data_IF_026188539246
#
_entry.id   IF_026188539246
#
_cell.length_a   1.000
_cell.length_b   1.000
_cell.length_c   1.000
_cell.angle_alpha   90.00
_cell.angle_beta   90.00
_cell.angle_gamma   90.00
#
_symmetry.space_group_name_H-M   'P 1'
#
loop_
_entity.id
_entity.type
_entity.pdbx_description
1 polymer ?
#
# COMPACT_ATOMS: atom_id res chain seq x y z
N UNK A 1 7.31 -1.00 4.21
CA UNK A 1 5.95 -0.25 4.23
C UNK A 1 4.94 -1.52 3.46
N UNK A 2 4.08 -1.67 4.41
CA UNK A 2 3.66 -2.82 4.79
C UNK A 2 2.14 -2.90 4.73
N UNK A 3 1.51 -3.46 3.48
CA UNK A 3 0.04 -3.90 3.11
C UNK A 3 -0.88 -4.71 4.10
N UNK A 4 -1.55 -4.87 4.78
CA UNK A 4 -2.35 -5.84 5.25
C UNK A 4 -3.43 -6.31 4.58
N UNK A 5 -3.52 -7.58 4.36
CA UNK A 5 -4.79 -8.14 3.43
C UNK A 5 -5.94 -8.79 4.95
N UNK A 6 -7.01 -8.18 4.66
CA UNK A 6 -7.71 -8.42 5.44
C UNK A 6 -9.47 -9.05 4.74
N UNK A 7 -9.84 -9.44 5.40
CA UNK A 7 -11.29 -10.15 4.87
C UNK A 7 -11.72 -11.55 5.62
N UNK A 8 -13.21 -11.07 5.53
CA UNK A 8 -13.83 -12.42 5.77
C UNK A 8 -13.24 -13.90 5.33
N UNK A 9 -13.75 -15.22 5.99
CA UNK A 9 -13.40 -16.47 5.67
C UNK A 9 -14.58 -16.86 4.17
N UNK A 10 -13.53 -17.16 3.59
CA UNK A 10 -14.31 -17.52 2.09
C UNK A 10 -14.63 -16.55 1.30
N UNK A 11 -13.76 -15.46 1.06
CA UNK A 11 -14.12 -14.39 0.42
C UNK A 11 -12.88 -14.14 -0.29
N UNK A 12 -12.08 -15.42 -0.55
CA UNK A 12 -10.46 -15.28 -1.82
C UNK A 12 -9.26 -15.01 -1.10
N UNK A 13 -9.57 -14.60 0.51
CA UNK A 13 -8.26 -13.94 0.73
C UNK A 13 -7.16 -14.56 0.87
N UNK A 14 -7.31 -16.01 0.95
CA UNK A 14 -5.70 -16.79 0.55
C UNK A 14 -5.48 -16.84 -0.55
N UNK A 15 -6.92 -17.02 -1.28
CA UNK A 15 -6.03 -17.66 -2.82
C UNK A 15 -5.24 -16.39 -3.24
N UNK A 16 -5.75 -14.78 -2.89
CA UNK A 16 -5.14 -13.29 -3.52
C UNK A 16 -3.62 -13.68 -2.58
N UNK A 17 -3.55 -13.90 -1.91
CA UNK A 17 -2.27 -13.99 -0.94
C UNK A 17 -1.25 -15.19 -1.68
N UNK A 18 -1.98 -16.38 -2.23
CA UNK A 18 -1.09 -16.99 -2.90
C UNK A 18 -0.82 -16.66 -4.38
N UNK A 19 -1.35 -16.09 -4.83
CA UNK A 19 -0.85 -14.90 -5.79
C UNK A 19 0.57 -13.94 -5.50
N UNK A 20 0.04 -13.37 -4.65
CA UNK A 20 0.63 -12.47 -3.98
C UNK A 20 2.23 -13.26 -3.95
N UNK A 21 2.24 -13.95 -3.22
CA UNK A 21 3.68 -15.29 -2.68
C UNK A 21 4.18 -15.79 -3.96
N UNK A 22 3.55 -16.08 -4.56
CA UNK A 22 4.02 -16.88 -5.85
C UNK A 22 4.59 -15.78 -6.88
N UNK A 23 4.27 -14.68 -7.18
CA UNK A 23 4.93 -13.53 -8.15
C UNK A 23 6.27 -13.03 -7.56
N UNK A 24 6.23 -13.20 -5.39
CA UNK A 24 7.25 -12.91 -4.83
C UNK A 24 8.22 -14.14 -4.82
N UNK A 25 7.94 -15.17 -5.18
CA UNK A 25 8.55 -15.86 -5.24
C UNK A 25 10.03 -15.69 -6.20
N UNK A 26 8.87 -15.18 -7.39
CA UNK A 26 10.29 -14.11 -8.51
C UNK A 26 11.09 -13.75 -8.09
N UNK A 27 10.56 -12.87 -7.13
CA UNK A 27 11.25 -11.46 -6.56
C UNK A 27 11.89 -11.73 -5.26
N UNK A 28 11.91 -13.20 -4.97
CA UNK A 28 13.18 -13.65 -4.05
C UNK A 28 14.29 -13.67 -3.98
N UNK A 29 14.84 -13.83 -5.27
CA UNK A 29 15.98 -13.61 -6.13
C UNK A 29 16.69 -11.89 -5.84
N UNK A 30 16.31 -11.24 -5.58
CA UNK A 30 16.71 -9.77 -5.22
C UNK A 30 16.98 -9.50 -4.02
N UNK A 31 17.96 -8.81 -3.69
CA UNK A 31 18.58 -8.82 -2.55
C UNK A 31 18.10 -7.77 -1.57
N UNK A 32 17.62 -8.02 -0.07
CA UNK A 32 17.16 -7.59 1.44
C UNK A 32 15.65 -8.33 1.43
N UNK A 33 15.33 -9.24 0.86
CA UNK A 33 14.16 -9.52 0.70
C UNK A 33 14.33 -10.60 2.12
N UNK A 34 13.88 -10.65 3.09
CA UNK A 34 13.55 -11.61 4.07
C UNK A 34 12.46 -11.93 4.03
N UNK A 35 12.00 -13.18 4.03
CA UNK A 35 10.95 -14.30 3.77
C UNK A 35 10.15 -14.25 5.46
N UNK A 36 9.48 -13.50 5.64
CA UNK A 36 8.96 -13.76 7.08
C UNK A 36 7.68 -14.64 6.94
N UNK A 37 6.90 -15.44 8.00
CA UNK A 37 6.05 -16.01 7.57
C UNK A 37 5.07 -14.98 7.63
N UNK A 38 3.83 -15.79 6.75
CA UNK A 38 2.60 -14.59 6.25
C UNK A 38 2.89 -13.41 5.85
N UNK A 39 4.32 -13.15 5.13
CA UNK A 39 4.33 -11.70 4.02
C UNK A 39 5.02 -12.34 2.82
N UNK A 40 4.12 -11.90 1.51
CA UNK A 40 4.22 -11.92 0.41
C UNK A 40 5.51 -10.55 0.01
N UNK A 41 6.33 -10.44 -1.02
CA UNK A 41 7.00 -9.50 -1.32
C UNK A 41 6.87 -9.72 -2.82
N UNK A 42 6.25 -8.41 -3.52
CA UNK A 42 5.90 -8.53 -4.81
C UNK A 42 6.99 -6.93 -5.29
N UNK A 43 7.33 -7.12 -6.72
CA UNK A 43 7.55 -6.28 -7.50
C UNK A 43 6.65 -5.22 -7.88
N UNK A 44 7.38 -4.05 -7.84
CA UNK A 44 6.46 -2.84 -8.15
C UNK A 44 6.59 -2.55 -9.78
N UNK A 45 5.90 -3.02 -10.91
CA UNK A 45 5.58 -2.90 -12.16
C UNK A 45 6.03 -1.10 -12.85
N UNK A 46 7.35 -1.20 -13.28
CA UNK A 46 7.73 0.11 -13.43
C UNK A 46 8.41 -0.22 -15.11
N UNK A 47 8.04 0.55 -16.21
CA UNK A 47 7.98 0.58 -17.53
C UNK A 47 9.45 1.37 -17.56
N UNK A 48 9.58 1.97 -16.68
CA UNK A 48 10.99 3.04 -17.02
C UNK A 48 12.37 2.56 -16.48
N UNK A 49 12.02 1.29 -15.60
CA UNK A 49 13.14 0.59 -15.22
C UNK A 49 13.44 -0.27 -16.21
N UNK A 50 12.49 -1.20 -16.93
CA UNK A 50 12.76 -1.95 -18.07
C UNK A 50 13.79 -0.99 -19.54
N UNK A 51 13.18 0.01 -19.63
CA UNK A 51 13.51 0.90 -20.92
C UNK A 51 15.00 1.37 -20.42
N UNK A 52 15.49 1.56 -19.05
CA UNK A 52 16.78 1.51 -18.28
C UNK A 52 17.32 0.16 -18.44
N UNK A 53 17.13 -0.34 -18.45
CA UNK A 53 17.68 -1.79 -18.40
C UNK A 53 18.18 -2.25 -19.67
N UNK A 54 17.27 -2.56 -21.16
CA UNK A 54 17.77 -2.41 -22.41
C UNK A 54 18.88 -1.26 -22.56
N UNK A 55 18.87 0.15 -22.33
CA UNK A 55 19.41 0.95 -22.47
C UNK A 55 20.86 0.59 -21.92
N UNK A 56 21.18 -0.02 -20.85
CA UNK A 56 22.60 0.04 -20.17
C UNK A 56 22.98 -1.31 -20.08
N UNK A 57 21.96 -2.65 -20.15
CA UNK A 57 22.46 -4.06 -20.36
C UNK A 57 22.92 -4.17 -18.89
N UNK A 58 22.50 -4.06 -18.36
CA UNK A 58 23.08 -3.84 -16.68
C UNK A 58 23.23 -5.75 -16.54
N UNK A 59 24.35 -6.05 -15.25
CA UNK A 59 25.02 -7.24 -14.49
C UNK A 59 23.10 -7.81 -13.79
N UNK A 60 22.85 -6.63 -13.32
CA UNK A 60 21.71 -6.52 -12.52
C UNK A 60 20.60 -5.34 -12.36
N UNK A 61 19.16 -6.14 -11.91
CA UNK A 61 18.01 -5.54 -12.69
C UNK A 61 17.24 -5.85 -11.39
N UNK A 62 16.96 -4.42 -10.47
CA UNK A 62 16.32 -4.55 -9.10
C UNK A 62 15.24 -3.68 -8.80
N UNK A 63 14.22 -4.04 -9.04
CA UNK A 63 12.79 -2.94 -9.23
C UNK A 63 12.61 -2.98 -7.86
N UNK A 64 11.78 -1.41 -7.46
CA UNK A 64 11.18 -1.32 -6.45
C UNK A 64 10.28 -2.89 -5.93
N UNK A 65 10.06 -2.91 -4.53
CA UNK A 65 8.95 -4.20 -4.43
C UNK A 65 8.15 -3.34 -2.99
N UNK A 66 7.04 -3.90 -2.64
CA UNK A 66 5.84 -3.72 -1.84
C UNK A 66 5.97 -5.02 -1.16
N UNK A 67 5.45 -4.92 0.20
CA UNK A 67 5.26 -5.82 1.17
C UNK A 67 3.80 -6.37 1.70
N UNK A 68 3.60 -7.42 1.76
CA UNK A 68 2.29 -7.78 1.67
C UNK A 68 1.94 -8.68 3.02
N UNK A 69 1.13 -8.41 3.97
CA UNK A 69 1.29 -9.22 4.82
C UNK A 69 -0.07 -9.85 5.21
N UNK A 70 -0.43 -11.07 5.18
CA UNK A 70 -1.28 -12.05 5.71
C UNK A 70 -1.78 -11.66 7.08
N UNK A 71 -3.23 -11.22 7.16
CA UNK A 71 -3.65 -11.21 8.69
C UNK A 71 -4.91 -12.14 8.38
N UNK A 72 -4.67 -12.93 10.08
CA UNK A 72 -5.43 -13.84 9.69
C UNK A 72 -7.08 -13.57 9.95
N UNK A 73 -8.03 -14.17 9.22
CA UNK A 73 -9.26 -14.01 8.88
C UNK A 73 -10.16 -13.40 10.28
N UNK A 74 -10.46 -12.06 10.55
CA UNK A 74 -11.75 -11.86 11.71
C UNK A 74 -12.94 -12.50 11.61
N UNK A 75 -12.62 -13.05 13.09
CA UNK A 75 -13.96 -13.91 13.71
C UNK A 75 -15.28 -12.81 14.61
N UNK A 76 -16.38 -12.53 14.04
CA UNK A 76 -17.20 -12.01 14.94
C UNK A 76 -16.51 -12.12 16.15
N UNK A 77 -16.76 -10.68 17.01
CA UNK A 77 -16.48 -10.47 18.50
C UNK A 77 -14.89 -10.77 18.62
N UNK A 78 -14.11 -10.33 17.70
CA UNK A 78 -12.57 -10.17 17.89
C UNK A 78 -12.09 -9.09 18.68
N UNK A 79 -13.04 -7.47 18.97
CA UNK A 79 -12.79 -6.81 19.60
C UNK A 79 -13.29 -7.43 21.30
N UNK A 80 -13.95 -8.14 21.49
CA UNK A 80 -14.24 -8.22 22.97
C UNK A 80 -13.60 -9.35 23.85
N UNK A 81 -11.80 -8.87 22.99
CA UNK A 81 -10.78 -9.90 24.13
C UNK A 81 -10.34 -11.31 23.99
N UNK A 82 -11.20 -12.11 23.03
CA UNK A 82 -11.18 -13.47 23.48
C UNK A 82 -10.04 -14.22 22.30
N UNK A 83 -8.43 -14.21 23.02
CA UNK A 83 -7.96 -15.07 21.90
C UNK A 83 -7.17 -14.64 20.48
N UNK A 84 -7.43 -14.94 19.65
CA UNK A 84 -7.36 -14.72 17.87
C UNK A 84 -8.02 -13.44 17.70
N UNK A 85 -8.83 -12.69 18.04
CA UNK A 85 -9.08 -11.52 17.82
C UNK A 85 -8.00 -10.30 18.27
N UNK A 86 -7.21 -10.36 19.51
CA UNK A 86 -6.11 -9.37 19.91
C UNK A 86 -5.29 -9.23 19.38
N UNK A 87 -5.04 -10.58 18.07
CA UNK A 87 -3.38 -11.45 17.61
C UNK A 87 -4.47 -10.21 16.21
N UNK A 88 -5.13 -10.29 15.93
CA UNK A 88 -6.02 -9.73 14.41
C UNK A 88 -5.80 -8.23 14.47
N UNK A 89 -5.89 -7.54 15.77
CA UNK A 89 -5.79 -6.37 16.07
C UNK A 89 -4.42 -5.66 15.70
N UNK A 90 -3.44 -6.32 16.56
CA UNK A 90 -2.14 -6.34 16.61
C UNK A 90 -1.60 -6.31 15.19
N UNK A 91 -1.81 -7.82 14.42
CA UNK A 91 -1.34 -7.60 13.20
C UNK A 91 -1.44 -6.45 12.55
N UNK A 92 -3.10 -5.33 12.31
CA UNK A 92 -3.33 -4.82 11.71
C UNK A 92 -2.70 -3.32 12.30
N UNK A 93 -2.75 -3.30 13.15
CA UNK A 93 -1.57 -2.18 13.99
C UNK A 93 -0.33 -1.81 12.96
N UNK A 94 0.69 -3.33 12.80
CA UNK A 94 1.89 -3.27 12.62
C UNK A 94 1.60 -3.17 11.16
N UNK A 95 1.24 -2.81 10.25
CA UNK A 95 1.07 -1.94 8.92
C UNK A 95 0.29 -0.90 8.49
N UNK A 96 0.40 -0.40 7.32
CA UNK A 96 0.52 0.78 7.02
C UNK A 96 -0.59 1.47 6.04
N UNK A 97 -1.17 0.78 5.73
CA UNK A 97 -2.43 0.48 5.22
C UNK A 97 -3.33 -0.89 4.95
N UNK A 98 -4.28 -0.80 4.38
CA UNK A 98 -5.30 -1.93 4.44
C UNK A 98 -5.93 -2.49 3.48
N UNK A 99 -5.53 -3.74 2.65
CA UNK A 99 -6.55 -4.34 1.67
C UNK A 99 -7.30 -5.16 2.23
N UNK A 100 -8.28 -4.80 2.19
CA UNK A 100 -9.84 -5.44 2.11
C UNK A 100 -10.28 -6.18 1.19
N UNK A 101 -10.26 -7.46 1.46
CA UNK A 101 -10.94 -8.12 0.90
C UNK A 101 -12.32 -8.66 0.55
N UNK A 102 -12.96 -8.17 -0.53
CA UNK A 102 -14.50 -8.24 -0.04
C UNK A 102 -14.92 -9.27 -1.03
N UNK A 103 -15.77 -10.27 -1.11
CA UNK A 103 -16.85 -11.66 -1.93
C UNK A 103 -17.38 -10.57 -2.45
N UNK A 104 -17.00 -10.54 -3.90
CA UNK A 104 -18.43 -9.84 -4.95
C UNK A 104 -18.61 -10.70 -6.12
N UNK A 105 -18.54 -12.15 -6.09
CA UNK A 105 -19.25 -13.30 -6.59
C UNK A 105 -19.87 -14.26 -6.19
N UNK A 106 -20.55 -15.18 -6.73
CA UNK A 106 -21.62 -16.14 -6.18
C UNK A 106 -21.32 -17.67 -6.69
N UNK A 107 -20.77 -18.52 -5.54
CA UNK A 107 -20.42 -19.96 -6.07
C UNK A 107 -21.25 -20.69 -5.30
N UNK A 108 -21.87 -21.87 -5.08
CA UNK A 108 -22.45 -22.99 -4.93
C UNK A 108 -21.56 -23.99 -3.71
N UNK A 109 -20.40 -23.72 -4.68
CA UNK A 109 -19.21 -24.97 -3.72
C UNK A 109 -18.32 -23.94 -2.52
N UNK A 110 -18.78 -22.57 -2.72
CA UNK A 110 -17.79 -21.72 -1.77
C UNK A 110 -19.06 -21.29 -0.55
N UNK A 111 -19.11 -21.83 0.32
CA UNK A 111 -20.04 -21.67 1.80
C UNK A 111 -19.85 -20.25 2.33
N UNK A 112 -21.09 -19.06 2.35
CA UNK A 112 -20.59 -17.82 3.13
C UNK A 112 -20.87 -18.08 4.53
N UNK A 113 -20.13 -17.86 5.26
CA UNK A 113 -20.71 -17.45 6.83
C UNK A 113 -21.46 -16.97 7.27
N UNK A 114 -22.63 -15.77 6.71
CA UNK A 114 -23.27 -15.85 6.66
C UNK A 114 -24.79 -16.10 5.81
N UNK A 115 -24.41 -17.06 4.95
CA UNK A 115 -25.50 -17.70 4.27
C UNK A 115 -26.06 -17.35 2.99
N UNK A 116 -25.50 -16.00 2.67
CA UNK A 116 -25.73 -15.42 1.76
C UNK A 116 -24.55 -14.29 1.16
N UNK A 117 -24.15 -14.04 -0.36
CA UNK A 117 -23.24 -12.82 -0.51
C UNK A 117 -23.83 -11.35 -0.15
N UNK A 118 -23.30 -10.64 0.01
CA UNK A 118 -23.63 -9.17 0.70
C UNK A 118 -22.29 -8.07 1.24
N UNK A 119 -21.55 -7.63 0.07
CA UNK A 119 -20.58 -7.27 0.24
C UNK A 119 -20.69 -5.87 1.24
N UNK A 120 -21.64 -5.14 1.18
CA UNK A 120 -21.99 -4.05 2.10
C UNK A 120 -21.79 -4.32 3.55
N UNK A 121 -22.48 -5.55 4.41
CA UNK A 121 -22.84 -6.25 4.96
C UNK A 121 -21.44 -6.68 5.49
N UNK A 122 -20.86 -7.56 4.73
CA UNK A 122 -19.55 -8.03 4.92
C UNK A 122 -18.30 -6.93 5.39
N UNK A 123 -18.24 -5.80 4.47
CA UNK A 123 -17.81 -4.62 4.64
C UNK A 123 -18.01 -3.60 6.45
N UNK A 124 -18.96 -3.90 6.84
CA UNK A 124 -19.92 -3.32 8.30
C UNK A 124 -19.43 -4.08 9.10
N UNK A 125 -19.38 -5.27 8.83
CA UNK A 125 -18.39 -6.35 10.05
C UNK A 125 -17.35 -6.46 10.32
N UNK A 126 -16.49 -6.34 9.34
CA UNK A 126 -14.72 -6.00 9.82
C UNK A 126 -15.22 -4.80 10.06
N UNK A 127 -15.44 -3.41 9.73
CA UNK A 127 -15.69 -2.14 10.45
C UNK A 127 -15.83 -1.82 11.85
N UNK A 128 -17.02 -2.35 11.99
CA UNK A 128 -17.46 -2.16 12.67
C UNK A 128 -15.99 -3.11 14.34
N UNK A 129 -15.66 -4.10 14.22
CA UNK A 129 -14.90 -4.51 15.18
C UNK A 129 -13.31 -3.86 14.95
N UNK A 130 -13.15 -3.03 14.08
CA UNK A 130 -12.16 -2.15 13.82
C UNK A 130 -12.20 -0.93 14.93
N UNK A 131 -13.43 -0.08 14.56
CA UNK A 131 -14.08 1.01 15.08
C UNK A 131 -14.16 0.95 16.88
N UNK A 132 -14.80 -0.55 17.16
CA UNK A 132 -14.65 -0.71 18.47
C UNK A 132 -13.84 -1.12 19.27
N UNK A 133 -12.77 -1.42 18.16
CA UNK A 133 -11.13 -1.29 18.85
C UNK A 133 -10.66 -0.03 19.52
N UNK A 134 -10.99 1.08 18.06
CA UNK A 134 -10.51 2.42 18.57
C UNK A 134 -11.13 2.96 19.55
N UNK A 135 -12.78 2.89 19.59
CA UNK A 135 -13.00 3.14 20.73
C UNK A 135 -12.91 3.32 22.09
N UNK A 136 -12.37 2.11 22.61
CA UNK A 136 -11.64 1.91 23.15
C UNK A 136 -10.41 2.50 23.51
N UNK A 137 -8.97 2.31 22.07
CA UNK A 137 -8.42 3.47 22.85
C UNK A 137 -8.14 4.78 22.39
N UNK A 138 -9.22 4.79 22.28
CA UNK A 138 -9.37 6.97 22.18
C UNK A 138 -10.29 7.23 23.27
N UNK A 139 -11.22 6.58 24.07
CA UNK A 139 -11.26 6.45 25.50
C UNK A 139 -10.83 6.78 26.42
N UNK A 140 -9.23 5.70 26.24
CA UNK A 140 -8.52 5.34 27.37
C UNK A 140 -7.48 6.87 26.88
N UNK A 141 -7.06 7.32 25.70
CA UNK A 141 -6.52 8.56 25.61
C UNK A 141 -6.93 9.87 26.16
N UNK A 142 -8.45 9.80 26.00
CA UNK A 142 -8.94 10.88 26.09
C UNK A 142 -9.63 11.50 27.40
N UNK A 143 -9.73 10.49 28.27
CA UNK A 143 -9.68 10.07 29.67
C UNK A 143 -8.20 10.40 30.56
N UNK A 144 -7.11 10.43 29.92
CA UNK A 144 -5.72 10.21 30.46
C UNK A 144 -5.83 12.40 29.83
N UNK A 145 -6.28 12.72 28.77
CA UNK A 145 -5.72 14.18 28.37
C UNK A 145 -6.53 14.78 29.48
N UNK A 146 -8.09 14.34 29.38
CA UNK A 146 -8.79 14.84 30.60
C UNK A 146 -8.38 15.51 31.95
N UNK A 147 -8.12 14.47 32.48
CA UNK A 147 -6.61 14.08 33.91
C UNK A 147 -5.41 15.29 33.81
N UNK A 148 -4.74 15.24 33.07
CA UNK A 148 -3.84 15.99 32.80
C UNK A 148 -4.14 17.47 32.65
N UNK A 149 -5.24 17.87 31.81
CA UNK A 149 -6.07 19.14 31.54
C UNK A 149 -6.33 19.71 32.81
N UNK A 150 -6.96 19.03 33.88
CA UNK A 150 -7.31 19.43 36.05
C UNK A 150 -6.29 19.23 36.50
N UNK A 151 -4.53 18.56 36.00
CA UNK A 151 -3.96 19.44 36.67
C UNK A 151 -3.28 20.45 36.31
N UNK A 152 -3.38 21.21 35.28
CA UNK A 152 -2.92 22.60 34.48
C UNK A 152 -2.67 22.40 33.96
N UNK A 153 -2.14 20.99 33.09
CA UNK A 153 -1.50 20.84 31.99
C UNK A 153 -1.95 21.41 30.70
N UNK A 154 -2.22 22.38 30.06
CA UNK A 154 -3.45 22.97 28.61
C UNK A 154 -2.81 22.30 27.70
N UNK A 155 -1.20 21.86 27.42
CA UNK A 155 -0.92 20.84 26.03
C UNK A 155 -1.91 19.87 25.96
N UNK A 156 -2.51 19.49 26.58
CA UNK A 156 -3.39 18.48 26.37
C UNK A 156 -5.45 18.94 26.02
N UNK A 157 -5.40 19.99 25.98
CA UNK A 157 -6.54 20.68 25.23
C UNK A 157 -6.68 20.06 23.70
N UNK A 158 -5.73 20.10 22.83
CA UNK A 158 -5.71 19.89 21.94
C UNK A 158 -6.28 18.36 21.54
N UNK A 159 -5.60 17.69 22.48
CA UNK A 159 -5.47 16.11 22.94
C UNK A 159 -7.35 15.69 23.35
N UNK A 160 -7.63 16.85 23.90
CA UNK A 160 -9.04 16.29 24.46
C UNK A 160 -10.39 16.46 23.50
N UNK A 161 -9.92 17.68 23.19
CA UNK A 161 -10.88 18.18 21.39
C UNK A 161 -10.92 16.86 20.58
N UNK A 162 -9.74 15.78 19.69
CA UNK A 162 -9.72 15.96 19.54
C UNK A 162 -10.20 14.31 19.63
N UNK A 163 -10.30 13.49 20.74
CA UNK A 163 -10.88 12.14 21.42
C UNK A 163 -12.18 12.84 21.82
N UNK A 164 -12.74 13.76 21.66
CA UNK A 164 -14.87 13.89 22.13
C UNK A 164 -14.60 13.66 20.52
N UNK A 165 -14.47 14.53 19.21
CA UNK A 165 -14.49 14.18 18.45
C UNK A 165 -14.77 13.05 17.58
N UNK A 166 -13.64 12.67 17.80
CA UNK A 166 -13.42 11.06 17.25
C UNK A 166 -14.13 9.83 18.21
N UNK A 167 -15.06 10.08 19.20
CA UNK A 167 -15.80 9.59 20.31
C UNK A 167 -17.04 9.65 19.77
N UNK A 168 -17.06 10.44 19.41
CA UNK A 168 -18.61 10.86 18.71
C UNK A 168 -18.78 10.12 17.28
N UNK A 169 -17.79 10.66 16.57
CA UNK A 169 -17.68 9.68 15.06
C UNK A 169 -17.28 8.20 15.16
N UNK A 170 -17.12 7.71 16.07
CA UNK A 170 -16.70 6.46 16.24
C UNK A 170 -17.86 5.89 16.81
N UNK A 171 -18.89 6.21 17.47
CA UNK A 171 -19.98 6.03 18.26
C UNK A 171 -21.30 5.80 17.08
N UNK A 172 -20.93 6.46 16.06
CA UNK A 172 -21.71 6.54 14.58
C UNK A 172 -20.99 5.37 13.82
N UNK A 173 -20.61 4.38 14.49
CA UNK A 173 -19.72 3.52 13.13
C UNK A 173 -19.06 3.88 12.30
N UNK A 174 -18.75 5.09 12.04
CA UNK A 174 -17.94 5.79 10.79
C UNK A 174 -16.24 5.79 11.06
N UNK A 175 -15.61 5.28 10.50
CA UNK A 175 -14.39 5.28 10.94
C UNK A 175 -13.18 6.40 11.13
N UNK A 176 -12.38 6.64 11.59
CA UNK A 176 -11.58 7.46 12.21
C UNK A 176 -10.97 8.22 10.85
N UNK A 177 -10.62 7.83 9.97
CA UNK A 177 -10.34 8.87 8.95
C UNK A 177 -11.33 9.68 8.28
N UNK A 178 -12.41 9.46 8.39
CA UNK A 178 -13.72 10.16 7.54
C UNK A 178 -13.71 11.35 8.90
N UNK A 179 -13.45 11.59 10.03
CA UNK A 179 -13.22 12.59 11.26
C UNK A 179 -13.20 13.64 10.68
N UNK A 180 -13.53 14.84 10.57
CA UNK A 180 -13.47 16.13 10.42
C UNK A 180 -12.81 16.67 11.61
N UNK A 181 -10.84 16.01 11.72
CA UNK A 181 -10.25 16.46 12.62
C UNK A 181 -9.35 18.08 12.02
N UNK A 182 -9.28 19.23 12.48
CA UNK A 182 -8.03 20.29 12.01
C UNK A 182 -6.68 19.27 12.58
N UNK A 183 -5.53 20.05 11.44
CA UNK A 183 -4.44 19.79 10.91
C UNK A 183 -3.92 19.29 12.29
N UNK A 184 -3.61 20.11 13.38
CA UNK A 184 -3.08 20.53 14.66
C UNK A 184 -3.89 19.18 15.32
N UNK A 185 -4.95 18.91 15.58
CA UNK A 185 -5.69 17.35 15.99
C UNK A 185 -5.31 16.42 15.04
N UNK A 186 -5.39 16.44 13.96
CA UNK A 186 -4.71 15.16 13.28
C UNK A 186 -2.84 14.72 13.74
N UNK A 187 -2.38 15.93 13.79
CA UNK A 187 -0.84 15.54 14.68
C UNK A 187 -1.07 15.13 15.64
N UNK A 188 -1.93 15.69 16.78
CA UNK A 188 -1.93 15.12 18.42
C UNK A 188 -2.34 13.52 18.30
N UNK A 189 -3.12 12.78 17.35
CA UNK A 189 -3.48 11.91 17.46
C UNK A 189 -3.17 10.78 16.68
N UNK A 190 -1.89 11.26 15.77
CA UNK A 190 -1.15 9.94 15.25
C UNK A 190 -0.80 9.38 15.97
N UNK A 191 0.12 9.76 17.04
CA UNK A 191 0.87 8.58 17.83
C UNK A 191 -0.53 7.69 18.50
N UNK A 192 -1.59 7.69 18.56
CA UNK A 192 -2.94 7.05 18.85
C UNK A 192 -2.51 5.49 18.17
N UNK A 193 -2.05 5.75 17.04
CA UNK A 193 -2.26 4.24 16.25
C UNK A 193 -3.57 3.72 15.82
N UNK A 194 -4.33 4.56 15.38
CA UNK A 194 -5.80 4.03 15.29
C UNK A 194 -6.45 3.01 13.92
N UNK A 195 -6.50 2.63 14.10
CA UNK A 195 -6.56 1.59 13.29
C UNK A 195 -7.50 1.90 12.07
N UNK A 196 -8.92 2.81 12.11
CA UNK A 196 -9.51 3.05 11.31
C UNK A 196 -8.94 4.41 10.92
N UNK A 197 -7.67 4.60 10.94
CA UNK A 197 -7.15 6.39 11.01
C UNK A 197 -6.32 5.46 9.26
N UNK A 198 -5.65 4.49 9.02
CA UNK A 198 -5.19 3.50 8.23
C UNK A 198 -6.28 4.06 6.80
N UNK A 199 -5.40 3.86 5.69
CA UNK A 199 -6.35 4.29 4.42
C UNK A 199 -6.42 2.43 4.08
N UNK A 200 -7.53 2.35 3.14
CA UNK A 200 -7.60 1.15 2.69
C UNK A 200 -7.76 1.18 1.22
N UNK A 201 -7.54 0.33 0.70
CA UNK A 201 -8.36 -0.10 -0.63
C UNK A 201 -9.23 -1.70 -0.80
N UNK A 202 -10.53 -1.29 -1.23
CA UNK A 202 -10.98 -2.27 -1.46
C UNK A 202 -11.12 -3.29 -2.71
N UNK A 203 -10.41 -4.31 -2.29
CA UNK A 203 -10.21 -5.23 -3.23
C UNK A 203 -11.77 -6.17 -3.54
N UNK A 204 -12.36 -5.48 -4.27
CA UNK A 204 -13.73 -6.74 -4.60
C UNK A 204 -13.07 -7.97 -5.68
N UNK A 205 -13.41 -9.20 -4.84
CA UNK A 205 -12.96 -10.08 -5.65
C UNK A 205 -14.60 -10.93 -6.13
N UNK A 206 -14.14 -10.44 -7.49
CA UNK A 206 -15.11 -10.77 -8.85
C UNK A 206 -14.79 -12.34 -8.73
N UNK A 207 -16.13 -13.16 -9.21
CA UNK A 207 -15.61 -14.64 -10.68
C UNK A 207 -15.24 -14.65 -11.42
N UNK A 208 -14.70 -15.28 -12.19
CA UNK A 208 -13.98 -15.75 -13.38
C UNK A 208 -15.02 -15.17 -14.75
N UNK A 209 -16.34 -15.48 -14.64
CA UNK A 209 -17.62 -15.22 -15.62
C UNK A 209 -17.46 -13.74 -15.87
N UNK A 210 -16.57 -12.88 -14.87
CA UNK A 210 -17.16 -11.16 -14.65
C UNK A 210 -15.72 -10.80 -15.34
N UNK A 211 -14.90 -11.35 -15.64
CA UNK A 211 -13.40 -11.23 -16.07
C UNK A 211 -13.87 -10.17 -17.40
N UNK A 212 -13.37 -8.97 -18.01
CA UNK A 212 -13.57 -8.56 -18.75
C UNK A 212 -14.99 -7.36 -19.28
N UNK A 213 -15.85 -7.89 -18.16
CA UNK A 213 -17.03 -6.83 -18.40
C UNK A 213 -16.50 -5.39 -17.74
N UNK A 214 -17.72 -4.71 -18.00
CA UNK A 214 -17.81 -3.13 -17.37
C UNK A 214 -18.29 -3.52 -15.60
N UNK A 215 -16.64 -2.86 -15.23
CA UNK A 215 -16.75 -2.99 -13.86
C UNK A 215 -18.26 -2.43 -13.18
N UNK A 216 -18.17 -1.21 -13.96
CA UNK A 216 -20.14 -0.54 -13.48
C UNK A 216 -21.11 -1.20 -13.43
N UNK A 217 -21.48 -2.58 -14.28
CA UNK A 217 -21.88 -2.91 -14.59
C UNK A 217 -22.31 -4.14 -13.50
N UNK A 218 -21.28 -4.48 -12.61
CA UNK A 218 -21.36 -5.51 -11.82
C UNK A 218 -22.45 -4.94 -10.76
N UNK A 219 -22.77 -5.82 -10.29
CA UNK A 219 -24.05 -5.15 -9.07
C UNK A 219 -23.26 -6.02 -7.77
N UNK A 220 -23.00 -6.35 -7.43
CA UNK A 220 -22.31 -6.89 -6.23
C UNK A 220 -21.12 -6.00 -5.62
N UNK A 221 -20.49 -4.80 -6.96
CA UNK A 221 -19.14 -4.25 -6.81
C UNK A 221 -19.63 -3.04 -6.33
N UNK A 222 -20.94 -2.75 -7.12
CA UNK A 222 -21.75 -1.56 -6.99
C UNK A 222 -22.02 -0.73 -5.13
N UNK A 223 -22.50 -1.84 -4.00
CA UNK A 223 -21.98 -1.34 -3.16
C UNK A 223 -20.72 -0.59 -1.91
N UNK A 224 -19.93 -1.69 -2.43
CA UNK A 224 -18.29 -1.43 -2.50
C UNK A 224 -17.97 0.04 -2.51
N UNK A 225 -18.12 0.44 -3.90
CA UNK A 225 -18.20 1.71 -4.63
C UNK A 225 -18.61 2.55 -3.79
N UNK A 226 -19.85 2.60 -3.57
CA UNK A 226 -20.48 3.52 -2.83
C UNK A 226 -19.96 3.98 -0.98
N UNK A 227 -19.49 2.91 -0.43
CA UNK A 227 -18.98 2.65 0.59
C UNK A 227 -17.58 3.21 0.56
N UNK A 228 -17.16 2.91 -0.27
CA UNK A 228 -15.28 3.28 -0.65
C UNK A 228 -15.32 5.16 -1.16
N UNK A 229 -16.59 5.54 -1.93
CA UNK A 229 -16.52 7.05 -2.18
C UNK A 229 -17.12 7.51 -0.78
N UNK A 230 -17.58 7.13 0.00
CA UNK A 230 -18.30 7.93 1.57
C UNK A 230 -16.64 8.00 2.12
N UNK A 231 -15.87 7.19 2.05
CA UNK A 231 -14.74 6.97 3.17
C UNK A 231 -13.66 7.44 2.37
N UNK A 232 -14.00 7.73 1.13
CA UNK A 232 -12.54 8.25 0.76
C UNK A 232 -11.43 7.28 -0.01
N UNK A 233 -12.15 6.26 -0.09
CA UNK A 233 -10.98 5.10 -0.28
C UNK A 233 -11.32 4.56 -1.62
N UNK A 234 -10.32 3.96 -1.88
CA UNK A 234 -10.27 3.43 -3.29
C UNK A 234 -11.01 1.69 -3.38
N UNK A 235 -11.50 1.33 -4.70
CA UNK A 235 -12.22 0.08 -4.87
C UNK A 235 -11.09 -0.34 -6.03
N UNK A 236 -10.52 -1.74 -6.07
CA UNK A 236 -10.35 -2.28 -7.04
C UNK A 236 -10.85 -3.94 -6.90
N UNK A 237 -11.18 -3.80 -8.62
CA UNK A 237 -12.08 -5.16 -8.95
C UNK A 237 -10.99 -6.25 -9.56
N UNK A 238 -10.87 -7.22 -8.94
CA UNK A 238 -9.95 -8.30 -9.36
C UNK A 238 -10.50 -9.63 -8.94
N UNK A 239 -10.09 -10.51 -10.08
CA UNK A 239 -10.30 -11.89 -9.48
C UNK A 239 -9.41 -12.46 -8.78
N UNK A 240 -9.33 -12.91 -7.35
CA UNK A 240 -8.00 -13.58 -7.18
C UNK A 240 -7.71 -15.11 -7.54
N UNK A 241 -8.56 -15.88 -8.03
CA UNK A 241 -8.53 -17.21 -9.13
C UNK A 241 -7.39 -17.05 -9.89
N UNK A 242 -7.96 -16.21 -10.89
CA UNK A 242 -7.88 -15.76 -12.15
C UNK A 242 -5.81 -15.55 -11.95
N UNK A 243 -6.15 -14.44 -10.78
CA UNK A 243 -4.11 -13.87 -10.09
C UNK A 243 -3.39 -14.76 -9.92
N UNK A 244 -4.36 -15.97 -8.91
CA UNK A 244 -3.27 -17.42 -8.88
C UNK A 244 -2.71 -18.09 -9.66
N UNK A 245 -3.84 -18.25 -10.79
CA UNK A 245 -3.75 -19.20 -11.91
C UNK A 245 -2.16 -18.05 -12.86
N UNK A 246 -2.89 -16.81 -13.22
CA UNK A 246 -1.64 -16.33 -14.20
C UNK A 246 -0.28 -16.05 -13.50
N UNK A 247 -0.30 -16.22 -12.12
CA UNK A 247 1.31 -16.24 -11.48
C UNK A 247 2.02 -17.36 -10.78
N UNK A 248 1.71 -18.02 -11.69
CA UNK A 248 2.12 -19.46 -12.16
C UNK A 248 2.48 -19.89 -13.52
N UNK A 249 1.79 -18.76 -14.67
CA UNK A 249 2.34 -18.44 -15.95
C UNK A 249 3.76 -17.48 -16.42
N UNK A 250 4.46 -18.43 -17.15
CA UNK A 250 5.83 -17.83 -17.86
C UNK A 250 5.45 -16.07 -18.22
N UNK A 251 5.81 -15.46 -18.57
CA UNK A 251 5.62 -13.82 -19.31
C UNK A 251 5.33 -13.83 -20.63
N UNK A 252 5.21 -14.87 -21.52
CA UNK A 252 4.66 -15.11 -22.60
C UNK A 252 3.26 -15.20 -22.51
N UNK A 253 3.11 -16.52 -21.78
CA UNK A 253 1.76 -17.35 -21.16
C UNK A 253 0.77 -16.22 -20.39
N UNK A 254 1.40 -15.16 -20.11
CA UNK A 254 0.85 -14.07 -19.03
C UNK A 254 0.06 -13.27 -19.89
N UNK A 255 1.31 -12.55 -20.96
CA UNK A 255 0.65 -11.87 -21.95
C UNK A 255 -0.61 -12.34 -22.80
N UNK A 256 -0.28 -13.64 -22.92
CA UNK A 256 -1.28 -14.32 -24.33
C UNK A 256 -2.44 -13.99 -23.43
N UNK A 257 -2.65 -14.39 -22.33
CA UNK A 257 -3.87 -14.86 -21.14
C UNK A 257 -4.43 -13.29 -21.31
N UNK A 258 -3.80 -12.52 -21.12
CA UNK A 258 -4.45 -11.11 -20.71
C UNK A 258 -5.07 -10.33 -21.75
N UNK A 259 -4.17 -10.65 -23.12
CA UNK A 259 -4.95 -10.62 -24.07
C UNK A 259 -6.10 -11.00 -24.73
N UNK A 260 -6.14 -12.60 -24.23
CA UNK A 260 -7.70 -13.29 -24.50
C UNK A 260 -8.63 -12.53 -23.85
N UNK A 261 -8.11 -12.56 -22.38
CA UNK A 261 -9.14 -11.92 -21.92
C UNK A 261 -9.46 -10.24 -22.04
N UNK A 262 -8.90 -9.40 -22.42
CA UNK A 262 -9.25 -8.18 -22.83
C UNK A 262 -8.81 -7.53 -21.71
N UNK A 263 -7.75 -7.86 -20.85
CA UNK A 263 -7.49 -7.03 -19.83
C UNK A 263 -6.06 -6.09 -20.39
N UNK A 264 -5.84 -5.36 -20.28
CA UNK A 264 -4.53 -4.82 -20.12
C UNK A 264 -3.18 -5.03 -18.89
N UNK A 265 -3.99 -5.00 -18.02
CA UNK A 265 -2.97 -5.62 -16.90
C UNK A 265 -3.49 -6.54 -16.03
N UNK A 266 -2.22 -7.43 -15.03
CA UNK A 266 -3.43 -8.12 -13.96
C UNK A 266 -3.77 -7.15 -12.63
N UNK A 267 -4.65 -7.62 -11.90
CA UNK A 267 -5.13 -7.18 -10.72
C UNK A 267 -4.14 -7.24 -10.06
N UNK A 268 -3.15 -7.97 -9.28
CA UNK A 268 -2.03 -7.86 -8.83
C UNK A 268 -1.01 -6.75 -9.29
N UNK A 269 -0.82 -6.45 -10.51
CA UNK A 269 -0.02 -5.52 -10.86
C UNK A 269 -0.91 -4.57 -10.44
N UNK A 270 -1.94 -4.16 -10.82
CA UNK A 270 -2.67 -3.07 -10.40
C UNK A 270 -2.84 -2.71 -8.96
N UNK A 271 -3.31 -3.64 -7.63
CA UNK A 271 -3.21 -3.77 -6.75
C UNK A 271 -1.85 -3.23 -6.16
N UNK A 272 -1.00 -3.40 -6.54
CA UNK A 272 0.83 -3.22 -6.16
C UNK A 272 0.84 -1.71 -6.65
N UNK A 273 0.57 -1.30 -7.60
CA UNK A 273 0.77 0.27 -8.38
C UNK A 273 -0.06 1.20 -7.11
N UNK A 274 -1.46 0.44 -7.10
CA UNK A 274 -2.43 1.21 -6.76
C UNK A 274 -1.94 1.52 -4.85
N UNK A 275 -1.52 0.45 -3.92
CA UNK A 275 -0.81 0.33 -2.66
C UNK A 275 0.28 1.37 -2.74
N UNK A 276 0.77 1.29 -3.62
CA UNK A 276 2.10 1.77 -3.66
C UNK A 276 2.26 3.36 -3.88
N UNK A 277 0.88 4.06 -4.68
CA UNK A 277 0.21 5.62 -4.66
C UNK A 277 -0.31 5.38 -3.41
N UNK A 278 -1.25 4.79 -2.97
CA UNK A 278 -2.11 4.99 -1.88
C UNK A 278 -0.86 5.32 -0.47
N UNK A 279 0.15 4.89 -0.02
CA UNK A 279 1.30 4.83 0.76
C UNK A 279 1.93 5.84 0.36
N UNK A 280 1.58 7.06 -0.66
CA UNK A 280 2.53 7.74 -1.03
C UNK A 280 3.95 7.91 -1.33
N UNK A 281 4.36 6.19 -1.94
CA UNK A 281 5.94 6.27 -2.19
C UNK A 281 6.24 6.83 -3.68
N UNK A 282 7.13 6.55 -3.99
CA UNK A 282 7.72 7.29 -5.22
C UNK A 282 9.34 6.31 -5.36
N UNK A 283 9.46 6.31 -6.74
CA UNK A 283 10.43 5.76 -6.98
C UNK A 283 12.04 6.61 -7.80
N UNK A 284 12.94 6.72 -7.21
CA UNK A 284 13.61 7.20 -8.31
C UNK A 284 15.08 6.22 -8.48
N UNK A 285 15.93 6.70 -9.43
CA UNK A 285 16.13 5.17 -9.93
C UNK A 285 17.59 5.45 -10.16
N UNK A 286 18.75 4.63 -10.34
CA UNK A 286 20.11 4.54 -10.49
C UNK A 286 20.00 3.51 -11.68
N UNK A 287 20.92 4.43 -12.79
CA UNK A 287 21.36 3.44 -13.92
C UNK A 287 22.65 3.25 -14.29
N UNK A 288 23.34 2.21 -14.62
CA UNK A 288 24.44 2.06 -14.79
C UNK A 288 24.91 0.54 -15.29
N UNK A 289 25.71 0.27 -16.16
CA UNK A 289 26.36 -0.92 -16.36
C UNK A 289 26.31 -2.37 -15.21
N UNK A 290 26.65 -1.86 -14.08
CA UNK A 290 26.47 -3.19 -12.95
C UNK A 290 24.82 -3.32 -12.60
N UNK A 291 24.03 -2.22 -12.23
CA UNK A 291 23.01 -1.98 -12.25
C UNK A 291 22.36 -1.15 -12.49
N UNK A 292 21.09 -2.06 -12.55
CA UNK A 292 19.65 -0.69 -12.95
C UNK A 292 18.57 -1.47 -11.75
N UNK A 293 18.59 -0.38 -11.39
CA UNK A 293 17.39 0.05 -9.75
C UNK A 293 16.34 0.91 -9.24
N UNK A 294 15.12 0.62 -9.12
CA UNK A 294 14.38 1.85 -8.33
C UNK A 294 14.38 1.51 -6.92
N UNK A 295 14.85 2.65 -6.08
CA UNK A 295 14.87 2.89 -5.16
C UNK A 295 13.51 4.15 -4.62
N UNK A 296 12.42 3.05 -3.23
CA UNK A 296 11.49 3.51 -2.56
C UNK A 296 11.46 4.47 -1.87
N UNK A 297 10.54 5.58 -1.86
CA UNK A 297 10.79 7.04 -0.82
C UNK A 297 9.63 7.34 -0.69
N UNK A 298 9.56 8.13 0.27
CA UNK A 298 8.45 9.31 0.53
C UNK A 298 8.42 10.12 -0.34
N UNK A 299 7.32 10.37 -0.90
CA UNK A 299 7.10 11.63 -1.50
C UNK A 299 7.03 12.83 -1.14
N UNK A 300 8.20 13.76 -1.16
CA UNK A 300 8.42 15.09 -0.01
C UNK A 300 10.14 14.80 0.62
N UNK A 301 10.58 13.30 0.12
CA UNK A 301 11.98 13.00 0.72
C UNK A 301 12.89 14.01 0.04
N UNK A 302 13.97 14.31 1.40
CA UNK A 302 14.99 15.04 0.55
C UNK A 302 16.00 14.26 0.16
N UNK A 303 17.08 15.01 -0.60
CA UNK A 303 18.37 13.97 -1.32
C UNK A 303 18.95 13.82 -0.21
N UNK A 304 19.14 13.92 0.65
CA UNK A 304 19.88 13.28 1.85
C UNK A 304 19.87 12.13 1.78
N UNK A 305 18.56 12.25 2.49
CA UNK A 305 17.65 10.77 2.99
C UNK A 305 17.10 9.97 1.81
N UNK A 306 17.34 10.41 0.67
CA UNK A 306 17.47 8.99 -0.59
C UNK A 306 18.41 8.88 -0.93
N UNK A 307 19.66 9.34 -0.51
CA UNK A 307 21.03 8.45 -0.86
C UNK A 307 21.09 8.05 0.47
N UNK A 308 20.52 8.06 1.70
CA UNK A 308 20.69 7.33 2.87
C UNK A 308 20.09 5.96 2.48
N UNK A 309 18.82 5.48 1.61
CA UNK A 309 18.38 4.38 0.83
C UNK A 309 19.46 3.65 0.73
N UNK A 310 20.14 4.09 0.28
CA UNK A 310 21.60 3.34 -0.88
C UNK A 310 22.74 2.97 0.54
N UNK A 311 23.03 3.95 1.62
CA UNK A 311 23.95 3.33 2.22
C UNK A 311 23.77 4.63 3.19
N UNK A 312 24.09 4.29 4.26
CA UNK A 312 23.60 5.29 5.52
C UNK A 312 25.07 6.83 5.38
N UNK A 313 26.34 6.36 4.99
CA UNK A 313 27.74 7.01 4.71
C UNK A 313 27.07 7.94 3.44
N UNK A 314 26.17 7.62 2.39
CA UNK A 314 25.49 8.55 1.25
C UNK A 314 25.14 9.47 2.05
N UNK A 315 23.93 9.45 3.06
CA UNK A 315 23.39 10.52 3.92
C UNK A 315 24.03 11.43 4.62
N UNK A 316 25.49 10.88 5.67
CA UNK A 316 26.23 11.42 6.38
C UNK A 316 27.29 12.23 5.40
N UNK A 317 27.69 11.51 4.60
CA UNK A 317 28.70 12.23 3.50
C UNK A 317 28.32 12.72 2.29
N UNK A 318 27.29 13.41 2.05
CA UNK A 318 26.34 13.66 1.18
C UNK A 318 26.34 15.34 0.73
N UNK A 319 27.07 15.13 -0.44
CA UNK A 319 27.84 16.59 -1.03
C UNK A 319 26.53 17.05 -1.97
N UNK A 320 26.55 16.35 -3.08
CA UNK A 320 25.31 16.53 -4.34
C UNK A 320 24.61 15.73 -4.99
N UNK A 321 23.61 15.65 -5.16
CA UNK A 321 22.83 14.92 -6.53
C UNK A 321 23.35 15.36 -7.64
N UNK A 322 23.65 14.62 -8.57
CA UNK A 322 23.75 14.74 -10.06
C UNK A 322 22.14 14.30 -10.95
N UNK A 323 21.34 15.04 -11.03
CA UNK A 323 20.13 14.61 -11.57
C UNK A 323 19.39 14.70 -12.55
N UNK A 324 18.94 13.51 -13.81
CA UNK A 324 18.31 13.86 -14.85
C UNK A 324 17.16 13.15 -14.78
N UNK A 325 15.95 13.73 -15.43
CA UNK A 325 14.41 13.27 -15.54
C UNK A 325 14.03 12.13 -16.38
N UNK A 326 13.73 11.02 -16.36
CA UNK A 326 14.08 10.22 -16.88
C UNK A 326 13.63 9.79 -18.20
N UNK A 327 12.78 11.07 -19.07
CA UNK A 327 11.91 11.63 -19.94
C UNK A 327 13.18 12.06 -21.00
N UNK A 328 14.04 12.74 -20.32
CA UNK A 328 15.41 13.30 -21.05
C UNK A 328 16.59 12.96 -21.44
N UNK A 329 16.26 11.61 -20.24
CA UNK A 329 17.44 10.80 -20.33
C UNK A 329 17.02 9.51 -21.71
N UNK A 330 15.67 9.06 -21.22
CA UNK A 330 15.72 8.29 -22.90
C UNK A 330 15.47 9.19 -23.73
N UNK A 331 15.23 10.44 -24.08
CA UNK A 331 15.14 10.72 -25.25
C UNK A 331 16.91 11.28 -26.08
N UNK A 332 17.57 11.59 -24.97
CA UNK A 332 19.28 11.65 -25.35
C UNK A 332 19.87 10.24 -25.40
N UNK A 333 19.80 9.70 -24.99
CA UNK A 333 19.99 8.13 -24.72
C UNK A 333 21.38 7.61 -24.15
N UNK A 334 21.75 8.59 -23.59
CA UNK A 334 23.03 8.80 -22.16
C UNK A 334 22.51 9.90 -21.80
N UNK A 335 23.78 10.30 -20.27
CA UNK A 335 24.03 10.76 -19.50
C UNK A 335 25.21 11.90 -20.16
N UNK A 336 25.97 11.22 -20.40
CA UNK A 336 27.46 12.24 -21.39
C UNK A 336 26.49 13.57 -22.45
N UNK A 337 25.19 12.56 -23.48
CA UNK A 337 24.58 13.46 -23.84
C UNK A 337 23.51 14.52 -22.98
N UNK A 338 22.89 14.30 -22.16
CA UNK A 338 22.39 15.27 -21.38
C UNK A 338 23.13 16.35 -20.56
N UNK A 339 24.40 15.60 -20.07
CA UNK A 339 25.44 16.80 -19.61
C UNK A 339 25.73 17.57 -20.53
N UNK A 340 26.10 17.10 -21.91
CA UNK A 340 26.69 18.14 -23.03
C UNK A 340 25.37 18.92 -23.45
N UNK A 341 24.26 18.90 -23.23
CA UNK A 341 22.74 19.72 -23.64
C UNK A 341 22.15 20.14 -21.84
N UNK A 342 22.90 20.40 -21.02
CA UNK A 342 23.19 21.15 -19.55
C UNK A 342 21.86 20.31 -19.09
N UNK A 343 21.42 19.21 -19.31
CA UNK A 343 19.87 18.43 -18.96
C UNK A 343 20.44 17.43 -17.71
N UNK A 344 21.38 17.75 -17.10
CA UNK A 344 21.90 17.21 -15.37
C UNK A 344 22.17 18.39 -14.61
N UNK A 345 21.09 18.62 -13.74
CA UNK A 345 20.48 19.33 -12.28
C UNK A 345 22.11 18.55 -11.33
N UNK A 346 22.63 20.09 -11.16
CA UNK A 346 23.54 19.68 -9.74
C UNK A 346 22.32 19.96 -8.36
N UNK A 347 21.81 19.47 -7.86
CA UNK A 347 20.55 19.81 -6.45
C UNK A 347 21.46 19.66 -5.37
N UNK A 348 21.16 20.75 -4.48
CA UNK A 348 21.69 20.32 -3.08
C UNK A 348 20.70 19.63 -2.26
N UNK A 349 20.96 19.78 -1.10
CA UNK A 349 20.49 19.07 0.13
C UNK A 349 18.99 19.63 0.43
N UNK A 350 18.48 20.45 0.05
CA UNK A 350 16.90 20.83 0.08
C UNK A 350 16.22 20.52 -0.80
N UNK A 351 17.03 19.70 -2.27
CA UNK A 351 16.10 19.22 -3.04
C UNK A 351 14.93 17.71 -2.67
N UNK A 352 13.92 17.99 -3.03
CA UNK A 352 12.99 17.25 -2.83
C UNK A 352 13.11 16.52 -4.04
N UNK A 353 12.87 15.11 -3.84
CA UNK A 353 12.96 14.10 -5.11
C UNK A 353 11.52 13.81 -5.73
N UNK A 354 12.09 13.84 -6.93
CA UNK A 354 10.80 13.29 -7.68
C UNK A 354 10.84 12.25 -8.21
N UNK A 355 9.49 11.64 -8.55
CA UNK A 355 9.01 10.24 -8.61
C UNK A 355 9.92 10.05 -10.22
N UNK A 356 11.04 9.01 -10.35
CA UNK A 356 11.54 8.66 -12.32
C UNK A 356 12.45 10.01 -12.17
N UNK A 357 13.37 10.58 -11.06
CA UNK A 357 14.80 11.15 -10.97
C UNK A 357 15.96 10.20 -11.22
N UNK A 358 16.23 10.09 -12.53
CA UNK A 358 17.90 8.93 -12.47
C UNK A 358 18.71 9.69 -11.83
N UNK A 359 19.18 9.39 -10.86
CA UNK A 359 20.02 10.03 -9.61
C UNK A 359 21.58 9.30 -9.47
N UNK A 360 22.27 10.55 -9.51
CA UNK A 360 23.95 10.07 -9.05
C UNK A 360 24.55 10.74 -7.65
N UNK A 361 24.49 10.06 -6.89
CA UNK A 361 24.68 10.70 -5.46
C UNK A 361 26.61 11.01 -5.33
N UNK A 362 26.72 12.14 -5.07
CA UNK A 362 28.22 12.68 -4.68
C UNK A 362 28.37 12.45 -3.07
N UNK A 363 29.19 11.90 -2.57
CA UNK A 363 29.50 11.97 -1.02
C UNK A 363 30.78 11.88 -0.66
N UNK A 364 31.24 12.23 0.03
CA UNK A 364 33.30 11.92 1.15
C UNK A 364 32.24 11.46 2.42
N UNK A 365 33.29 10.70 2.46
CA UNK A 365 33.47 9.76 3.96
C UNK A 365 34.41 10.06 4.52
#
# INVERSE_FOLDING_TARGET
MKLGVVGLPNVGKSTLFNAITCAGAQAANYPFCTIEPNTGVVAVPDKRLDVLAEMYKPEKYTPATLEFVDIAGLVKGASRGEGLGNKFLSHIREVDAIVHVVRCFEDDNVIHVDGSVDPARDIDVINTELVLADIETVTKRSEKAAAMLKKGDKKYATEKEAGEILLAHLNEGKPARTAALSEDQRAVVQDWFLITMKKVIYAANIGEEDLGKDENELELVKPVREIAEGEGAQVLVICAQAEEDISQMDPEEKQMFLEDMGIGQSGLDRLVVLGYKLLGLISYLTAGPQEVRAWTITAGTKAPQAAGKIHSDFERGFIRAEIVPYEDLVREGSIAACKEKGLVRSEGKEYVMKDGDVTLFRFNV
#
